data_IF_987201256537
#
_entry.id   IF_987201256537
#
_cell.length_a   1.000
_cell.length_b   1.000
_cell.length_c   1.000
_cell.angle_alpha   90.00
_cell.angle_beta   90.00
_cell.angle_gamma   90.00
#
_symmetry.space_group_name_H-M   'P 1'
#
loop_
_entity.id
_entity.type
_entity.pdbx_description
1 polymer ?
#
# COMPACT_ATOMS: atom_id res chain seq x y z
N UNK A 1 -17.47 -38.50 -2.94
CA UNK A 1 -18.91 -38.26 -2.41
C UNK A 1 -18.93 -39.74 -1.67
N UNK A 2 -18.60 -39.72 -0.16
CA UNK A 2 -20.09 -39.12 0.79
C UNK A 2 -19.76 -38.85 1.95
N UNK A 3 -19.22 -37.48 1.77
CA UNK A 3 -19.11 -36.51 2.94
C UNK A 3 -20.45 -35.80 3.42
N UNK A 4 -21.33 -36.57 3.34
CA UNK A 4 -23.20 -35.94 3.26
C UNK A 4 -24.21 -36.26 4.13
N UNK A 5 -23.24 -37.28 5.13
CA UNK A 5 -24.34 -37.60 6.50
C UNK A 5 -24.12 -37.15 8.15
N UNK A 6 -23.33 -36.38 7.72
CA UNK A 6 -23.02 -35.54 9.26
C UNK A 6 -23.85 -34.04 9.37
N UNK A 7 -25.34 -33.73 8.39
CA UNK A 7 -26.20 -32.70 9.02
C UNK A 7 -27.36 -33.15 9.03
N UNK A 8 -27.63 -34.24 10.43
CA UNK A 8 -28.53 -34.18 10.80
C UNK A 8 -28.46 -34.35 12.53
N UNK A 9 -28.76 -33.24 12.90
CA UNK A 9 -29.39 -32.76 14.56
C UNK A 9 -28.21 -32.10 15.28
N UNK A 10 -28.50 -30.96 15.81
CA UNK A 10 -29.18 -30.49 16.78
C UNK A 10 -29.73 -28.81 16.27
N UNK A 11 -30.81 -28.54 17.04
CA UNK A 11 -31.67 -27.42 16.94
C UNK A 11 -31.53 -26.88 18.79
N UNK A 12 -30.94 -25.79 18.78
CA UNK A 12 -31.02 -25.50 20.10
C UNK A 12 -29.96 -25.13 20.46
N UNK A 13 -29.23 -23.78 20.90
CA UNK A 13 -29.43 -22.56 21.52
C UNK A 13 -28.13 -21.58 21.00
N UNK A 14 -28.83 -20.38 21.49
CA UNK A 14 -28.45 -19.16 21.28
C UNK A 14 -26.77 -19.20 21.43
N UNK A 15 -25.63 -19.39 21.08
CA UNK A 15 -24.31 -18.61 21.95
C UNK A 15 -24.19 -17.62 21.33
N UNK A 16 -24.43 -16.83 22.64
CA UNK A 16 -23.76 -15.27 22.50
C UNK A 16 -22.52 -15.57 22.14
N UNK A 17 -21.83 -14.51 20.97
CA UNK A 17 -20.70 -14.49 20.78
C UNK A 17 -19.41 -14.21 21.37
N UNK A 18 -18.90 -15.15 22.54
CA UNK A 18 -17.42 -14.87 22.78
C UNK A 18 -16.88 -15.00 21.55
N UNK A 19 -15.83 -13.87 21.79
CA UNK A 19 -14.76 -13.90 21.00
C UNK A 19 -13.83 -14.85 21.44
N UNK A 20 -13.25 -16.11 20.44
CA UNK A 20 -12.17 -16.70 20.36
C UNK A 20 -11.14 -15.95 20.46
N UNK A 21 -10.29 -15.07 21.34
CA UNK A 21 -9.01 -14.96 21.17
C UNK A 21 -7.91 -15.71 21.47
N UNK A 22 -7.05 -16.44 20.65
CA UNK A 22 -6.41 -17.18 19.74
C UNK A 22 -5.54 -16.93 20.39
N UNK A 23 -4.41 -16.49 21.47
CA UNK A 23 -3.41 -16.22 21.70
C UNK A 23 -2.32 -17.30 20.49
N UNK A 24 -1.79 -16.05 20.01
CA UNK A 24 -0.55 -16.80 19.06
C UNK A 24 0.79 -16.49 19.80
N UNK A 25 1.42 -17.83 19.98
CA UNK A 25 2.73 -17.54 20.31
C UNK A 25 3.83 -16.77 19.85
N UNK A 26 4.82 -16.08 20.20
CA UNK A 26 5.68 -15.40 19.04
C UNK A 26 6.44 -16.59 17.93
N UNK A 27 6.84 -17.81 18.08
CA UNK A 27 7.45 -18.56 17.16
C UNK A 27 6.44 -19.17 16.14
N UNK A 28 4.39 -18.54 16.41
CA UNK A 28 3.51 -18.82 15.39
C UNK A 28 3.44 -17.60 14.66
N UNK A 29 3.47 -16.43 15.15
CA UNK A 29 3.34 -15.28 14.54
C UNK A 29 4.78 -14.96 13.78
N UNK A 30 6.11 -15.49 13.78
CA UNK A 30 7.33 -15.41 13.12
C UNK A 30 7.42 -16.45 12.07
N UNK A 31 6.79 -17.72 12.20
CA UNK A 31 6.53 -18.37 10.89
C UNK A 31 5.42 -17.75 10.01
N UNK A 32 3.87 -17.55 10.66
CA UNK A 32 3.19 -16.37 9.78
C UNK A 32 3.35 -15.64 8.95
N UNK A 33 4.57 -14.23 9.41
CA UNK A 33 4.74 -13.42 9.07
C UNK A 33 6.30 -14.21 7.72
N UNK A 34 6.92 -14.94 8.10
CA UNK A 34 7.89 -15.63 7.28
C UNK A 34 7.31 -16.31 6.31
N UNK A 35 6.35 -16.86 6.41
CA UNK A 35 5.67 -17.55 5.46
C UNK A 35 4.65 -16.87 4.67
N UNK A 36 4.15 -15.67 4.72
CA UNK A 36 3.35 -14.38 3.74
C UNK A 36 3.83 -13.43 3.45
N UNK A 37 4.45 -12.97 4.39
CA UNK A 37 5.60 -11.47 3.99
C UNK A 37 6.71 -11.92 3.67
N UNK A 38 7.80 -12.75 3.93
CA UNK A 38 9.25 -12.45 3.59
C UNK A 38 9.39 -12.52 2.17
N UNK A 39 8.62 -12.71 1.74
CA UNK A 39 8.88 -12.96 -0.40
C UNK A 39 8.73 -11.47 -0.63
N UNK A 40 7.25 -10.61 -0.27
CA UNK A 40 6.69 -9.42 -0.63
C UNK A 40 7.75 -8.37 -0.21
N UNK A 41 8.17 -8.70 1.67
CA UNK A 41 9.47 -7.70 2.06
C UNK A 41 10.71 -7.96 1.25
N UNK A 42 10.81 -9.05 0.87
CA UNK A 42 12.43 -9.25 0.29
C UNK A 42 12.47 -8.02 -1.32
N UNK A 43 11.68 -8.57 -2.11
CA UNK A 43 11.00 -7.98 -3.04
C UNK A 43 11.24 -5.90 -3.30
N UNK A 44 10.11 -5.82 -1.93
CA UNK A 44 10.11 -4.48 -1.65
C UNK A 44 11.11 -3.68 -1.32
N UNK A 45 12.59 -4.68 -0.27
CA UNK A 45 13.40 -4.04 0.00
C UNK A 45 14.92 -4.24 -0.77
N UNK A 46 14.10 -4.94 -2.09
CA UNK A 46 15.61 -5.01 -3.17
C UNK A 46 16.21 -3.80 -3.67
N UNK A 47 15.35 -2.39 -3.06
CA UNK A 47 15.54 -1.45 -4.33
C UNK A 47 15.23 -0.89 -5.29
N UNK A 48 15.00 -1.82 -6.19
CA UNK A 48 14.56 -2.40 -7.62
C UNK A 48 13.02 -1.06 -7.27
N UNK A 49 12.85 -0.32 -8.26
CA UNK A 49 11.28 0.66 -8.41
C UNK A 49 10.83 0.21 -9.70
N UNK A 50 9.79 -0.30 -9.39
CA UNK A 50 9.05 -0.91 -10.62
C UNK A 50 9.01 0.18 -11.94
N UNK A 51 8.27 1.38 -11.22
CA UNK A 51 7.91 2.68 -12.16
C UNK A 51 8.82 2.75 -12.84
N UNK A 52 9.99 3.22 -12.70
CA UNK A 52 11.25 3.81 -12.96
C UNK A 52 11.90 2.93 -13.97
N UNK A 53 11.75 1.44 -13.55
CA UNK A 53 12.75 0.45 -13.77
C UNK A 53 14.11 0.23 -13.62
N UNK A 54 14.52 0.54 -12.30
CA UNK A 54 16.03 0.91 -11.79
C UNK A 54 16.15 0.58 -10.40
N UNK A 55 17.11 0.32 -10.15
CA UNK A 55 17.87 0.20 -9.03
C UNK A 55 17.64 1.68 -8.13
N UNK A 56 17.06 1.75 -6.68
CA UNK A 56 17.45 3.39 -6.33
C UNK A 56 18.60 3.17 -5.27
N UNK A 57 19.24 4.24 -5.11
CA UNK A 57 20.62 4.12 -4.37
C UNK A 57 20.22 4.40 -3.01
N UNK A 58 20.62 3.75 -1.89
CA UNK A 58 20.39 3.65 -0.69
C UNK A 58 20.74 4.77 0.23
N UNK A 59 21.45 5.75 -0.17
CA UNK A 59 21.79 7.06 0.21
C UNK A 59 20.56 7.65 0.58
N UNK A 60 19.47 7.56 -0.76
CA UNK A 60 18.20 8.56 -0.48
C UNK A 60 17.22 8.31 0.30
N UNK A 61 17.39 7.10 1.52
CA UNK A 61 16.84 7.42 2.42
C UNK A 61 17.45 8.08 3.68
N UNK A 62 18.62 8.94 3.09
CA UNK A 62 19.33 10.01 4.46
C UNK A 62 18.91 11.77 4.36
N UNK A 63 18.46 12.28 2.90
CA UNK A 63 18.10 13.42 2.57
C UNK A 63 17.38 13.45 1.33
N UNK A 64 16.26 13.40 1.13
CA UNK A 64 14.86 13.69 0.27
C UNK A 64 15.25 14.76 -0.67
N UNK A 65 16.24 16.05 -0.16
CA UNK A 65 16.67 17.11 -1.22
C UNK A 65 17.46 16.81 -1.83
N UNK A 66 18.51 15.71 -1.80
CA UNK A 66 19.79 15.29 -2.60
C UNK A 66 18.64 14.75 -4.00
N UNK A 67 17.45 14.42 -4.17
CA UNK A 67 17.11 13.67 -5.46
C UNK A 67 15.62 14.56 -5.28
N UNK A 68 14.85 15.45 -4.64
CA UNK A 68 13.59 16.12 -4.80
C UNK A 68 13.81 17.00 -6.11
N UNK A 69 12.67 16.90 -6.62
CA UNK A 69 13.02 18.35 -7.79
C UNK A 69 11.63 18.61 -7.91
N UNK A 70 10.28 17.98 -7.21
CA UNK A 70 9.03 18.55 -7.05
C UNK A 70 8.85 19.45 -6.07
N UNK A 71 9.89 19.78 -4.79
CA UNK A 71 9.64 20.07 -3.56
C UNK A 71 9.08 19.81 -2.76
N UNK A 72 8.36 18.50 -2.49
CA UNK A 72 7.08 17.90 -1.74
C UNK A 72 7.12 16.38 -1.41
N UNK A 73 8.60 16.29 -1.51
CA UNK A 73 9.36 14.94 -0.99
C UNK A 73 10.12 15.07 0.17
N UNK A 74 9.78 14.08 1.24
CA UNK A 74 10.12 14.25 2.80
C UNK A 74 10.17 12.87 3.21
N UNK A 75 11.64 12.50 3.69
CA UNK A 75 12.16 11.46 4.05
C UNK A 75 11.14 10.59 5.34
N UNK A 76 10.62 9.71 5.24
CA UNK A 76 9.38 8.95 6.15
C UNK A 76 10.39 7.75 6.97
N UNK A 77 10.09 7.80 8.18
CA UNK A 77 11.03 6.78 8.54
C UNK A 77 10.46 5.26 8.60
N UNK A 78 11.19 4.25 8.05
CA UNK A 78 10.86 2.96 8.05
C UNK A 78 10.35 2.63 6.52
N UNK A 79 10.40 3.41 5.49
CA UNK A 79 9.60 3.10 4.02
C UNK A 79 10.85 2.29 3.75
N UNK A 80 10.40 1.56 2.46
CA UNK A 80 11.80 0.47 1.85
C UNK A 80 12.12 1.37 1.10
N UNK A 81 13.69 1.41 0.33
CA UNK A 81 14.05 2.07 -0.68
C UNK A 81 13.67 2.18 -1.87
N UNK A 82 12.84 1.28 -2.87
CA UNK A 82 12.16 1.37 -3.74
C UNK A 82 11.00 2.86 -4.37
N UNK A 83 10.83 2.87 -2.24
CA UNK A 83 9.72 3.97 -2.35
C UNK A 83 10.43 5.64 -2.56
N UNK A 84 11.55 5.77 -2.51
CA UNK A 84 13.08 6.65 -2.43
C UNK A 84 13.32 7.38 -3.76
N UNK A 85 11.70 7.92 -4.32
CA UNK A 85 12.04 8.63 -5.70
C UNK A 85 11.21 10.04 -5.98
N UNK A 86 11.58 10.62 -6.35
CA UNK A 86 10.54 12.23 -7.00
C UNK A 86 9.26 11.49 -7.87
N UNK A 87 8.67 12.34 -7.82
CA UNK A 87 7.55 12.00 -9.25
C UNK A 87 8.19 12.58 -10.50
N UNK A 88 9.01 13.82 -9.88
CA UNK A 88 9.77 14.11 -11.37
C UNK A 88 10.63 13.01 -12.15
N UNK A 89 11.56 12.17 -11.68
CA UNK A 89 11.89 11.39 -11.98
C UNK A 89 11.31 10.44 -13.16
N UNK A 90 10.29 10.16 -13.20
CA UNK A 90 9.11 9.10 -13.92
C UNK A 90 8.99 10.51 -15.03
N UNK A 91 9.30 11.73 -15.15
CA UNK A 91 9.60 12.44 -16.41
C UNK A 91 10.56 12.52 -17.44
N UNK A 92 11.77 12.26 -16.78
CA UNK A 92 13.00 12.43 -17.05
C UNK A 92 14.01 10.55 -17.65
N UNK A 93 12.93 9.41 -17.48
CA UNK A 93 13.71 8.25 -18.03
C UNK A 93 13.98 8.10 -19.17
N UNK A 94 14.04 9.15 -20.19
CA UNK A 94 14.41 8.73 -21.18
C UNK A 94 13.59 7.65 -22.42
N UNK A 95 14.13 7.28 -23.25
CA UNK A 95 13.70 6.09 -24.42
C UNK A 95 13.57 4.37 -23.74
N UNK A 96 14.20 4.47 -22.54
CA UNK A 96 13.58 2.99 -21.53
C UNK A 96 12.26 3.46 -20.64
N UNK A 97 11.50 3.94 -20.78
CA UNK A 97 10.52 4.40 -19.97
C UNK A 97 9.40 3.63 -19.82
N UNK A 98 9.13 2.78 -18.71
CA UNK A 98 7.75 2.04 -17.90
C UNK A 98 6.76 2.96 -18.58
N UNK A 99 5.86 2.10 -18.51
CA UNK A 99 4.38 1.95 -19.06
C UNK A 99 4.09 2.94 -17.78
N UNK A 100 4.14 2.59 -16.56
CA UNK A 100 4.25 2.95 -15.53
C UNK A 100 4.53 4.63 -14.95
N UNK A 101 5.69 4.72 -15.50
CA UNK A 101 6.41 6.27 -15.44
C UNK A 101 5.89 7.57 -16.53
N UNK A 102 5.09 6.29 -17.75
CA UNK A 102 4.49 7.18 -18.58
C UNK A 102 2.94 7.63 -18.28
N UNK A 103 2.67 6.99 -17.71
CA UNK A 103 1.35 7.02 -16.97
C UNK A 103 1.14 8.24 -15.86
N UNK A 104 1.99 8.17 -14.89
CA UNK A 104 2.80 8.74 -13.80
C UNK A 104 3.05 10.39 -14.18
N UNK A 105 4.06 10.46 -15.10
CA UNK A 105 4.12 12.13 -15.83
C UNK A 105 2.98 12.29 -17.17
N UNK A 106 1.93 11.67 -17.29
CA UNK A 106 0.83 12.35 -17.97
C UNK A 106 -0.26 12.95 -17.16
N UNK A 107 -0.29 12.19 -15.81
CA UNK A 107 -0.96 12.51 -14.62
C UNK A 107 -0.36 14.08 -14.23
N UNK A 108 1.05 14.05 -14.11
CA UNK A 108 1.65 14.72 -13.73
C UNK A 108 1.86 16.60 -14.83
N UNK A 109 1.47 16.07 -16.05
CA UNK A 109 1.33 16.87 -17.15
C UNK A 109 2.75 17.95 -16.84
N UNK A 110 2.17 19.88 -17.16
CA UNK A 110 2.85 20.96 -16.95
C UNK A 110 2.73 21.12 -14.84
N UNK A 111 2.35 20.50 -14.34
CA UNK A 111 2.41 20.90 -12.67
C UNK A 111 3.78 20.51 -11.98
N UNK A 112 4.03 21.32 -11.18
CA UNK A 112 5.35 21.11 -10.21
C UNK A 112 5.38 19.52 -9.42
N UNK A 113 4.33 19.03 -9.12
CA UNK A 113 4.28 17.55 -8.36
C UNK A 113 2.59 17.24 -8.85
N UNK A 114 2.92 15.72 -9.11
CA UNK A 114 1.61 15.28 -8.48
C UNK A 114 0.90 15.13 -7.70
N UNK A 115 0.93 15.76 -6.55
CA UNK A 115 0.10 15.82 -5.61
C UNK A 115 -0.52 17.42 -5.42
N UNK A 116 -0.34 18.08 -6.68
CA UNK A 116 -0.95 19.49 -6.87
C UNK A 116 -2.03 19.48 -7.82
N UNK A 117 -2.00 17.61 -8.60
CA UNK A 117 -3.51 17.76 -9.26
C UNK A 117 -4.91 17.77 -8.52
N UNK A 118 -5.55 18.14 -9.03
CA UNK A 118 -6.94 18.46 -7.98
C UNK A 118 -7.62 17.02 -7.66
N UNK A 119 -7.67 16.29 -9.01
CA UNK A 119 -8.17 14.57 -8.27
C UNK A 119 -7.27 13.77 -7.67
N UNK A 120 -5.55 14.10 -7.43
CA UNK A 120 -5.15 13.81 -6.03
C UNK A 120 -5.95 13.68 -4.82
N UNK A 121 -6.37 15.22 -4.54
CA UNK A 121 -6.78 15.39 -3.36
C UNK A 121 -8.01 15.01 -3.18
N UNK A 122 -9.03 15.12 -3.92
CA UNK A 122 -10.44 14.01 -3.82
C UNK A 122 -10.12 12.36 -3.96
N UNK A 123 -9.68 11.93 -4.73
CA UNK A 123 -9.26 10.54 -4.65
C UNK A 123 -8.69 9.81 -4.10
N UNK A 124 -7.29 10.72 -3.43
CA UNK A 124 -6.40 9.87 -2.31
C UNK A 124 -6.57 10.41 -0.69
N UNK A 125 -7.28 11.87 -0.63
CA UNK A 125 -7.39 12.41 0.79
C UNK A 125 -8.78 12.70 1.08
N UNK A 126 -9.46 12.83 -0.07
CA UNK A 126 -11.05 12.82 0.94
C UNK A 126 -11.47 11.86 1.43
N UNK A 127 -12.21 12.37 2.65
CA UNK A 127 -12.59 10.81 3.14
C UNK A 127 -13.91 10.06 2.62
N UNK A 128 -14.71 10.85 2.25
CA UNK A 128 -16.00 9.94 1.81
C UNK A 128 -15.54 9.47 0.64
N UNK A 129 -14.76 9.84 -0.22
CA UNK A 129 -14.19 9.10 -1.72
C UNK A 129 -13.70 7.91 -0.95
N UNK A 130 -12.77 8.36 -0.18
CA UNK A 130 -12.35 6.86 0.21
C UNK A 130 -12.86 5.76 0.78
N UNK A 131 -14.31 6.05 1.46
CA UNK A 131 -15.41 5.64 2.29
C UNK A 131 -15.94 4.58 1.05
N UNK A 132 -16.10 5.40 -0.12
CA UNK A 132 -16.49 4.76 -1.39
C UNK A 132 -15.92 4.18 -1.89
N UNK A 133 -14.50 4.46 -2.27
CA UNK A 133 -13.54 3.39 -2.96
C UNK A 133 -13.10 2.27 -1.96
N UNK A 134 -13.46 2.09 -0.51
CA UNK A 134 -13.31 0.70 0.06
C UNK A 134 -14.04 -0.42 -0.54
N UNK A 135 -15.00 -0.15 -1.44
CA UNK A 135 -15.80 -0.97 -1.87
C UNK A 135 -15.51 -1.12 -3.43
N UNK A 136 -14.55 -0.48 -4.39
CA UNK A 136 -14.51 -0.30 -5.69
C UNK A 136 -13.49 -1.41 -5.93
N UNK A 137 -14.29 -2.22 -6.71
CA UNK A 137 -13.15 -3.54 -6.98
C UNK A 137 -11.28 -3.14 -7.94
N UNK A 138 -11.54 -2.02 -8.11
CA UNK A 138 -10.10 -2.30 -8.95
C UNK A 138 -9.45 -1.28 -7.74
N UNK A 139 -9.87 -0.69 -6.81
CA UNK A 139 -9.45 -0.16 -5.62
C UNK A 139 -8.75 -1.41 -4.78
N UNK A 140 -9.85 -2.15 -4.05
CA UNK A 140 -10.02 -2.82 -3.11
C UNK A 140 -10.71 -4.42 -3.52
N UNK A 141 -9.95 -5.76 -3.55
CA UNK A 141 -10.39 -6.71 -4.27
C UNK A 141 -10.85 -7.69 -3.48
N UNK A 142 -10.39 -7.43 -1.70
CA UNK A 142 -10.42 -8.41 -1.15
C UNK A 142 -10.34 -8.04 0.35
N UNK A 143 -11.08 -6.80 0.37
CA UNK A 143 -11.51 -6.14 2.42
C UNK A 143 -12.07 -7.19 3.39
N UNK A 144 -11.31 -7.80 4.06
CA UNK A 144 -12.38 -8.30 4.99
C UNK A 144 -12.89 -7.72 6.18
N UNK A 145 -14.06 -7.46 6.32
CA UNK A 145 -14.85 -7.04 6.68
C UNK A 145 -15.41 -5.68 6.94
N UNK A 146 -16.92 -4.99 7.13
CA UNK A 146 -17.61 -5.32 8.00
C UNK A 146 -17.09 -4.47 9.07
N UNK A 147 -16.84 -3.45 9.41
CA UNK A 147 -16.02 -2.79 10.48
C UNK A 147 -16.86 -1.11 9.89
N UNK A 148 -17.98 -0.63 10.71
CA UNK A 148 -18.67 0.77 11.19
C UNK A 148 -17.63 1.54 10.49
N UNK A 149 -16.39 1.44 10.72
CA UNK A 149 -15.44 3.12 10.42
C UNK A 149 -14.01 2.63 10.00
N UNK A 150 -13.57 2.61 8.99
CA UNK A 150 -12.25 2.51 8.59
C UNK A 150 -11.29 3.34 9.72
N UNK A 151 -10.03 2.91 9.89
CA UNK A 151 -8.90 3.21 10.53
C UNK A 151 -7.95 4.30 9.79
N UNK A 152 -7.10 4.73 10.34
CA UNK A 152 -6.11 5.74 9.45
C UNK A 152 -5.13 5.16 8.51
N UNK A 153 -5.16 3.74 9.26
CA UNK A 153 -4.24 2.81 8.55
C UNK A 153 -4.96 2.37 7.31
N UNK A 154 -6.34 1.89 7.79
CA UNK A 154 -7.15 1.92 6.23
C UNK A 154 -6.86 2.78 5.37
N UNK A 155 -7.34 3.82 5.77
CA UNK A 155 -7.39 5.05 5.41
C UNK A 155 -5.83 5.51 4.09
N UNK A 156 -4.81 4.68 4.57
CA UNK A 156 -4.04 4.93 3.85
C UNK A 156 -3.35 3.58 2.89
N UNK A 157 -3.73 2.68 3.28
CA UNK A 157 -3.60 1.62 1.93
C UNK A 157 -5.33 1.92 1.22
N UNK A 158 -6.06 2.91 1.45
CA UNK A 158 -7.39 2.78 0.17
C UNK A 158 -6.93 3.87 -0.69
N UNK A 159 -6.25 4.82 0.34
CA UNK A 159 -5.19 6.11 -0.55
C UNK A 159 -4.32 5.57 -1.49
N UNK A 160 -3.62 4.96 -0.97
CA UNK A 160 -2.23 4.14 -2.16
C UNK A 160 -2.80 3.95 -2.82
N UNK A 161 -4.23 2.70 -2.74
CA UNK A 161 -4.70 1.90 -3.72
C UNK A 161 -5.53 3.09 -4.63
N UNK A 162 -6.28 3.79 -4.60
CA UNK A 162 -6.53 5.14 -5.41
C UNK A 162 -5.74 5.49 -5.97
N UNK A 163 -4.38 5.92 -5.84
CA UNK A 163 -3.54 6.68 -6.18
C UNK A 163 -3.26 5.84 -7.64
N UNK A 164 -3.10 4.44 -7.24
CA UNK A 164 -2.56 3.58 -8.21
C UNK A 164 -3.36 3.05 -9.31
N UNK A 165 -4.48 3.18 -8.63
CA UNK A 165 -5.54 2.71 -9.65
C UNK A 165 -5.90 4.02 -10.75
N UNK A 166 -6.02 5.21 -10.52
CA UNK A 166 -5.94 6.61 -10.87
C UNK A 166 -4.99 6.43 -11.72
N UNK A 167 -3.68 6.37 -11.44
CA UNK A 167 -2.92 6.54 -12.47
C UNK A 167 -2.15 5.46 -13.68
N UNK A 168 -2.58 3.90 -13.17
CA UNK A 168 -2.02 2.80 -13.53
C UNK A 168 -3.61 1.91 -14.30
N UNK A 169 -4.68 2.17 -13.89
CA UNK A 169 -5.94 1.27 -13.84
C UNK A 169 -5.68 -0.07 -13.49
N UNK A 170 -6.32 -0.52 -14.78
CA UNK A 170 -6.30 -2.03 -14.07
C UNK A 170 -4.70 -2.83 -14.00
N UNK A 171 -3.70 -2.21 -14.32
CA UNK A 171 -2.20 -2.28 -14.48
C UNK A 171 -1.71 -2.06 -13.28
N UNK A 172 -2.41 -1.89 -12.17
CA UNK A 172 -1.97 -1.39 -10.81
C UNK A 172 -2.39 -2.83 -9.69
N UNK A 173 -2.39 -3.95 -10.39
CA UNK A 173 -2.60 -5.16 -9.81
C UNK A 173 -1.53 -5.69 -9.15
N UNK A 174 -1.46 -6.31 -7.87
CA UNK A 174 -0.19 -6.82 -7.65
C UNK A 174 0.19 -5.58 -6.50
N UNK A 175 0.36 -4.61 -6.03
CA UNK A 175 0.81 -3.68 -5.40
C UNK A 175 1.79 -3.55 -5.94
N UNK A 176 2.75 -3.50 -7.01
CA UNK A 176 4.35 -3.74 -7.27
C UNK A 176 4.51 -2.10 -8.04
N UNK A 177 3.63 -1.12 -7.95
CA UNK A 177 3.56 -0.07 -8.56
C UNK A 177 3.60 1.12 -7.56
N UNK A 178 5.24 1.48 -6.92
CA UNK A 178 5.57 1.94 -5.73
C UNK A 178 5.10 3.78 -6.33
N UNK A 179 4.36 4.70 -5.32
CA UNK A 179 3.93 5.74 -5.28
C UNK A 179 5.17 6.64 -5.25
N UNK A 180 5.55 7.28 -5.59
CA UNK A 180 6.73 8.81 -5.41
C UNK A 180 6.65 9.37 -3.98
N UNK A 181 7.50 9.64 -3.29
CA UNK A 181 7.56 9.84 -1.84
C UNK A 181 6.88 10.90 -2.12
N UNK A 182 6.70 11.81 -2.80
CA UNK A 182 5.92 13.43 -2.87
C UNK A 182 4.70 12.49 -2.31
N UNK A 183 3.78 11.69 -2.48
CA UNK A 183 2.75 11.37 -2.63
C UNK A 183 2.07 10.05 -1.27
N UNK A 184 3.36 9.37 -0.90
CA UNK A 184 3.52 8.73 0.41
C UNK A 184 3.29 9.58 1.31
N UNK A 185 4.08 10.88 1.22
CA UNK A 185 4.40 11.99 2.37
C UNK A 185 3.09 12.40 2.68
N UNK A 186 2.26 12.78 1.33
CA UNK A 186 0.86 13.48 1.60
C UNK A 186 -0.09 12.74 2.51
N UNK A 187 -0.10 11.55 1.93
CA UNK A 187 -0.99 10.36 2.43
C UNK A 187 -0.77 9.97 3.63
N UNK A 188 0.85 10.15 4.41
CA UNK A 188 0.65 9.91 5.54
C UNK A 188 0.45 10.64 6.71
N UNK A 189 1.04 12.32 6.00
CA UNK A 189 0.67 13.87 6.62
C UNK A 189 -1.45 13.71 6.93
N UNK A 190 -1.61 13.10 5.86
CA UNK A 190 -3.75 13.38 6.04
C UNK A 190 -3.85 12.37 6.90
N UNK A 191 -3.08 10.92 7.15
CA UNK A 191 -3.70 9.66 7.88
C UNK A 191 -2.48 9.02 8.25
N UNK A 192 -2.01 10.19 10.12
CA UNK A 192 -0.64 10.06 10.61
C UNK A 192 -0.47 7.92 10.79
N UNK A 193 0.32 7.73 11.24
CA UNK A 193 0.85 6.61 11.31
C UNK A 193 0.48 6.57 13.16
N UNK A 194 0.03 5.50 14.09
CA UNK A 194 -0.46 5.09 14.85
C UNK A 194 0.57 5.16 16.00
N UNK A 195 1.46 6.02 16.91
CA UNK A 195 2.17 5.21 17.86
C UNK A 195 2.48 4.92 18.70
N UNK A 196 1.76 3.33 18.58
CA UNK A 196 1.63 2.35 19.08
C UNK A 196 2.85 1.24 19.30
N UNK A 197 3.60 1.70 20.31
CA UNK A 197 5.31 1.47 20.95
C UNK A 197 4.84 -0.17 20.92
N UNK A 198 4.20 -1.01 21.02
CA UNK A 198 3.43 -2.23 21.32
C UNK A 198 3.92 -3.02 20.19
N UNK A 199 4.08 -2.94 18.73
CA UNK A 199 4.63 -3.70 18.21
C UNK A 199 5.87 -3.20 17.07
N UNK A 200 6.75 -3.74 17.11
CA UNK A 200 7.91 -3.03 16.15
C UNK A 200 8.03 -3.49 14.89
N UNK A 201 6.76 -3.41 14.18
CA UNK A 201 6.16 -2.98 12.69
C UNK A 201 6.98 -1.83 11.91
N UNK A 202 7.99 -2.46 11.51
CA UNK A 202 8.90 -1.58 10.33
C UNK A 202 8.39 -1.80 8.62
N UNK A 203 8.87 -0.81 8.25
CA UNK A 203 8.36 -1.04 6.51
C UNK A 203 6.86 -0.56 6.33
N UNK A 204 6.33 -1.53 4.88
CA UNK A 204 4.95 -1.10 4.12
C UNK A 204 4.16 -2.14 5.23
N UNK A 205 4.39 -3.17 6.18
CA UNK A 205 3.59 -3.59 7.06
C UNK A 205 2.68 -2.09 8.16
N UNK A 206 3.73 -1.67 8.76
CA UNK A 206 3.46 -0.44 9.47
C UNK A 206 2.70 0.63 8.61
N UNK A 207 2.80 1.05 7.38
CA UNK A 207 1.86 2.02 6.79
C UNK A 207 0.88 1.26 6.21
N UNK A 208 0.66 0.34 5.99
CA UNK A 208 -0.63 -0.34 4.46
C UNK A 208 -1.58 -1.70 5.24
N UNK A 209 -0.74 -1.78 6.81
CA UNK A 209 -1.25 -3.61 7.28
C UNK A 209 -0.72 -4.65 5.91
N UNK A 210 -1.49 -5.53 6.78
CA UNK A 210 -1.32 -7.02 6.49
C UNK A 210 -1.55 -7.04 4.50
N UNK A 211 -2.97 -6.59 4.70
CA UNK A 211 -3.82 -6.78 3.23
C UNK A 211 -3.20 -6.02 2.14
N UNK A 212 -2.34 -5.28 2.30
CA UNK A 212 -0.84 -4.52 1.13
C UNK A 212 -0.52 -5.90 0.82
N UNK A 213 0.05 -6.68 1.63
CA UNK A 213 0.69 -8.21 1.39
C UNK A 213 -0.08 -9.35 0.76
N UNK A 214 -1.11 -9.11 0.74
CA UNK A 214 -2.34 -10.30 0.22
C UNK A 214 -2.40 -10.30 -1.22
N UNK A 215 -2.43 -8.55 -1.65
CA UNK A 215 -2.59 -8.38 -3.08
C UNK A 215 -1.20 -8.00 -3.62
N UNK A 216 -0.19 -8.82 -2.94
CA UNK A 216 1.07 -8.54 -3.90
C UNK A 216 1.73 -9.93 -4.73
N UNK A 217 1.69 -9.81 -5.87
CA UNK A 217 1.48 -10.89 -6.78
C UNK A 217 2.75 -10.38 -7.58
N UNK A 218 3.43 -11.85 -7.87
CA UNK A 218 4.81 -11.25 -8.51
C UNK A 218 4.48 -11.68 -9.91
N UNK A 219 4.81 -11.12 -10.84
CA UNK A 219 4.40 -11.18 -12.44
C UNK A 219 6.05 -11.61 -12.79
N UNK A 220 5.74 -12.75 -12.77
CA UNK A 220 6.57 -14.18 -13.55
C UNK A 220 6.37 -13.68 -15.02
#
# INVERSE_FOLDING_TARGET
MEMRRMLARRRGSRIVGERTVVTVGDDHARWFYDRFCSSAERMINNGKNNVLKRMIDGKRLQDARGFCACGECEIIDGIPLSYAYCCKEAMDVGSARSVAANNLANKIGSLSCVTKHSSFYSLCLDIEVLNMLSNHKGVCTQWPGMEETLTSRDYRYIAYRAFSYWTHGDDCRGNTLEPPLCVLHKIIQKFPMEDDSSLEQRGLLNVFGIGFYNEYEDQD
#
